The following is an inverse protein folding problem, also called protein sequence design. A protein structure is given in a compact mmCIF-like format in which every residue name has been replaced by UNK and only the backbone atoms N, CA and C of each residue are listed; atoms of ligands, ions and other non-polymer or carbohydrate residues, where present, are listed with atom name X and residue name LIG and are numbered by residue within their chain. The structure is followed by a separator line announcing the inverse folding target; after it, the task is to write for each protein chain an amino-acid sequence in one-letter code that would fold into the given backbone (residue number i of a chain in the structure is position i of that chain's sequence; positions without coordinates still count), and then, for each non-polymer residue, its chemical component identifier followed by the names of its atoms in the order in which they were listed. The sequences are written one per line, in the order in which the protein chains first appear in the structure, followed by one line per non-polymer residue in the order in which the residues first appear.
data_IF_039462698522
#
_entry.id   IF_039462698522
#
_cell.length_a   1.000
_cell.length_b   1.000
_cell.length_c   1.000
_cell.angle_alpha   90.00
_cell.angle_beta   90.00
_cell.angle_gamma   90.00
#
_symmetry.space_group_name_H-M   'P 1'
#
loop_
_entity.id
_entity.type
_entity.pdbx_description
1 polymer ?
#
# COMPACT_ATOMS: atom_id res chain seq x y z
N UNK A 1 16.19 -2.09 -12.80
CA UNK A 1 15.84 -2.73 -13.72
C UNK A 1 16.19 -2.09 -15.41
N UNK A 2 16.93 -3.12 -16.01
CA UNK A 2 16.93 -2.54 -17.40
C UNK A 2 16.91 -3.44 -18.40
N UNK A 3 16.09 -3.18 -19.67
CA UNK A 3 15.67 -3.73 -20.74
C UNK A 3 16.76 -4.72 -21.29
N UNK A 4 17.95 -4.33 -20.86
CA UNK A 4 19.33 -5.13 -21.66
C UNK A 4 19.73 -6.16 -20.81
N UNK A 5 18.85 -6.64 -19.46
CA UNK A 5 19.32 -7.48 -18.32
C UNK A 5 18.11 -8.05 -18.05
N UNK A 6 17.24 -7.84 -19.12
CA UNK A 6 16.13 -9.24 -19.10
C UNK A 6 14.75 -8.94 -17.97
N UNK A 7 14.76 -7.37 -17.87
CA UNK A 7 13.60 -7.19 -17.10
C UNK A 7 12.53 -7.11 -17.76
N UNK A 8 12.41 -6.46 -19.11
CA UNK A 8 11.16 -6.69 -19.73
C UNK A 8 11.92 -5.29 -20.64
N UNK A 9 10.65 -4.77 -21.64
CA UNK A 9 10.54 -3.50 -22.13
C UNK A 9 10.48 -2.53 -21.48
N UNK A 10 10.85 -1.25 -22.33
CA UNK A 10 10.82 -0.03 -21.04
C UNK A 10 9.23 0.25 -21.00
N UNK A 11 7.98 0.11 -21.79
CA UNK A 11 7.16 0.12 -21.20
C UNK A 11 6.51 -0.61 -20.24
N UNK A 12 7.13 -2.40 -19.91
CA UNK A 12 6.90 -2.82 -19.04
C UNK A 12 7.75 -2.71 -17.58
N UNK A 13 8.64 -2.12 -17.95
CA UNK A 13 9.63 -1.73 -16.50
C UNK A 13 8.84 -0.80 -16.02
N UNK A 14 8.41 0.18 -16.68
CA UNK A 14 7.61 1.71 -15.94
C UNK A 14 5.91 1.07 -15.55
N UNK A 15 5.28 0.23 -15.90
CA UNK A 15 4.46 -0.72 -15.04
C UNK A 15 4.88 -1.13 -13.67
N UNK A 16 4.59 -0.76 -12.29
CA UNK A 16 4.83 -0.89 -11.56
C UNK A 16 4.46 -2.02 -10.85
N UNK A 17 3.46 -2.78 -11.68
CA UNK A 17 2.82 -4.12 -10.93
C UNK A 17 3.47 -4.97 -11.36
N UNK A 18 4.09 -5.20 -12.89
CA UNK A 18 5.01 -5.68 -13.07
C UNK A 18 6.72 -5.81 -13.23
N UNK A 19 6.98 -4.30 -12.84
CA UNK A 19 8.89 -4.35 -12.30
C UNK A 19 8.90 -5.00 -11.02
N UNK A 20 7.69 -5.44 -10.19
CA UNK A 20 7.39 -5.53 -8.92
C UNK A 20 7.08 -7.10 -8.86
N UNK A 21 6.38 -7.18 -9.41
CA UNK A 21 6.44 -9.06 -9.59
C UNK A 21 7.47 -9.72 -10.31
N UNK A 22 8.27 -8.93 -11.34
CA UNK A 22 9.60 -9.39 -11.85
C UNK A 22 10.30 -9.10 -11.11
N UNK A 23 10.52 -8.79 -10.03
CA UNK A 23 11.45 -8.30 -8.39
C UNK A 23 11.18 -9.71 -7.81
N UNK A 24 10.10 -9.89 -7.48
CA UNK A 24 9.11 -11.15 -6.58
C UNK A 24 10.02 -12.27 -7.30
N UNK A 25 9.72 -12.24 -8.41
CA UNK A 25 10.14 -13.72 -9.21
C UNK A 25 11.22 -14.24 -9.04
N UNK A 26 12.78 -12.82 -9.52
CA UNK A 26 13.75 -12.90 -9.49
C UNK A 26 13.88 -13.36 -7.55
N UNK A 27 13.48 -13.19 -6.77
CA UNK A 27 13.79 -13.32 -5.62
C UNK A 27 13.35 -14.22 -4.84
N UNK A 28 12.14 -14.98 -5.18
CA UNK A 28 12.37 -16.28 -4.97
C UNK A 28 13.31 -17.57 -5.56
N UNK A 29 13.85 -16.85 -6.67
CA UNK A 29 15.02 -18.11 -6.54
C UNK A 29 16.27 -17.57 -5.96
N UNK A 30 16.20 -16.88 -4.73
CA UNK A 30 17.64 -16.40 -3.96
C UNK A 30 17.50 -17.31 -2.77
N UNK A 31 18.52 -17.95 -2.51
CA UNK A 31 18.30 -19.17 -1.38
C UNK A 31 18.47 -18.04 -0.12
N UNK A 32 17.51 -18.78 0.50
CA UNK A 32 17.47 -17.80 2.04
C UNK A 32 16.92 -16.75 2.16
N UNK A 33 16.70 -16.13 0.91
CA UNK A 33 15.93 -14.67 0.73
C UNK A 33 14.89 -14.26 1.91
N UNK A 34 14.60 -15.05 3.20
CA UNK A 34 13.73 -14.93 4.16
C UNK A 34 14.38 -14.58 5.57
N UNK A 35 15.73 -15.11 5.53
CA UNK A 35 16.26 -15.34 6.41
C UNK A 35 17.80 -14.20 6.48
N UNK A 36 18.24 -13.71 5.03
CA UNK A 36 19.62 -13.28 5.11
C UNK A 36 19.02 -11.79 5.21
N UNK A 37 20.50 -11.02 5.28
CA UNK A 37 19.94 -9.29 5.18
C UNK A 37 18.84 -8.87 4.04
N UNK A 38 18.05 -8.12 4.42
CA UNK A 38 17.33 -7.17 3.03
C UNK A 38 17.64 -6.56 1.96
N UNK A 39 18.83 -5.98 2.42
CA UNK A 39 19.70 -4.95 1.44
C UNK A 39 20.81 -6.30 0.69
N UNK A 40 21.25 -7.05 1.66
CA UNK A 40 22.12 -8.08 0.36
C UNK A 40 21.23 -8.96 -0.21
N UNK A 41 19.93 -9.17 -0.02
CA UNK A 41 18.79 -10.43 -0.59
C UNK A 41 18.74 -9.33 -1.63
N UNK A 42 18.25 -7.97 -1.83
CA UNK A 42 17.74 -7.26 -2.89
C UNK A 42 18.88 -6.79 -4.07
N UNK A 43 20.34 -6.70 -3.44
CA UNK A 43 21.28 -6.94 -4.23
C UNK A 43 21.93 -7.97 -4.99
N UNK A 44 21.50 -9.39 -4.69
CA UNK A 44 21.36 -10.31 -5.29
C UNK A 44 20.43 -10.50 -6.67
N UNK A 45 19.44 -9.68 -6.17
CA UNK A 45 18.69 -9.58 -6.79
C UNK A 45 18.85 -8.77 -8.16
N UNK A 46 19.20 -7.80 -7.95
CA UNK A 46 19.58 -6.08 -8.91
C UNK A 46 20.73 -6.41 -9.17
N UNK A 47 21.78 -6.84 -8.46
CA UNK A 47 23.25 -6.56 -9.22
C UNK A 47 23.34 -5.07 -9.45
N UNK A 48 23.02 -4.32 -8.34
CA UNK A 48 23.62 -2.84 -8.53
C UNK A 48 25.30 -2.39 -8.55
N UNK A 49 25.43 -1.13 -9.11
CA UNK A 49 26.90 -0.90 -9.26
C UNK A 49 27.22 -0.55 -7.68
N UNK A 50 26.38 -0.18 -6.77
CA UNK A 50 26.06 0.46 -5.56
C UNK A 50 25.93 -0.37 -4.44
N UNK A 51 26.03 -1.21 -4.00
CA UNK A 51 25.48 -2.54 -3.28
C UNK A 51 24.88 -1.86 -1.74
N UNK A 52 25.55 -0.97 -0.97
CA UNK A 52 25.18 -0.69 -0.41
C UNK A 52 24.62 0.81 -0.05
N UNK A 53 24.22 1.46 -1.03
CA UNK A 53 23.79 2.83 -1.26
C UNK A 53 22.06 2.41 -0.76
N UNK A 54 21.75 1.84 -0.52
CA UNK A 54 20.05 1.40 -0.22
C UNK A 54 20.29 0.75 0.91
N UNK A 55 20.88 0.53 1.90
CA UNK A 55 20.79 0.04 2.90
C UNK A 55 20.48 0.91 4.51
N UNK A 56 20.74 2.00 4.04
CA UNK A 56 19.66 3.25 4.71
C UNK A 56 18.82 3.43 4.72
N UNK A 57 18.02 2.61 3.97
CA UNK A 57 16.59 2.79 3.24
C UNK A 57 15.64 1.90 3.99
N UNK A 58 16.80 0.73 4.60
CA UNK A 58 15.69 -0.46 4.58
C UNK A 58 14.61 -0.68 5.92
N UNK A 59 15.15 0.29 6.59
CA UNK A 59 13.98 0.85 8.34
C UNK A 59 12.77 1.14 7.56
N UNK A 60 13.15 2.29 6.75
CA UNK A 60 12.12 2.86 6.34
C UNK A 60 10.83 1.92 5.36
N UNK A 61 11.71 1.39 4.80
CA UNK A 61 10.79 -0.01 3.52
C UNK A 61 10.34 -0.53 4.48
N UNK A 62 10.93 -1.06 5.41
CA UNK A 62 9.81 -2.15 6.43
C UNK A 62 8.84 -1.44 6.89
N UNK A 63 9.08 -0.27 7.73
CA UNK A 63 8.17 0.50 8.15
C UNK A 63 6.95 0.68 7.17
N UNK A 64 7.00 0.85 6.16
CA UNK A 64 5.83 1.50 4.52
C UNK A 64 5.88 0.11 4.29
N UNK A 65 6.16 -0.89 4.45
CA UNK A 65 5.71 -2.46 4.29
C UNK A 65 4.99 -3.04 5.03
N UNK A 66 5.25 -2.81 6.13
CA UNK A 66 4.21 -3.31 7.36
C UNK A 66 3.04 -2.25 7.75
N UNK A 67 2.97 -1.18 7.65
CA UNK A 67 1.90 -0.10 7.61
C UNK A 67 0.74 -0.45 6.12
N UNK A 68 1.48 -1.05 4.84
CA UNK A 68 0.96 -0.96 3.43
C UNK A 68 0.45 -2.33 3.85
N UNK A 69 0.95 -3.51 4.33
CA UNK A 69 0.27 -4.57 4.51
C UNK A 69 -0.69 -4.96 5.47
N UNK A 70 -0.88 -3.91 6.64
CA UNK A 70 -2.01 -4.27 7.61
C UNK A 70 -0.77 -4.47 8.48
N UNK A 71 0.48 -5.41 8.55
CA UNK A 71 1.22 -5.59 9.91
C UNK A 71 1.35 -4.92 10.87
N UNK A 72 1.17 -3.68 10.66
CA UNK A 72 1.48 -2.26 11.18
C UNK A 72 -0.17 -1.52 11.67
N UNK A 73 -1.17 -2.17 12.35
CA UNK A 73 -2.47 -1.50 12.21
C UNK A 73 -1.86 0.25 12.49
N UNK A 74 -2.76 1.06 11.71
CA UNK A 74 -2.67 2.42 11.96
C UNK A 74 -1.27 2.91 11.46
N UNK A 75 -0.50 2.38 10.63
CA UNK A 75 0.95 2.65 10.73
C UNK A 75 1.14 3.93 9.49
N UNK A 76 -0.20 4.13 8.84
CA UNK A 76 -0.02 5.09 7.76
C UNK A 76 -0.49 6.31 8.08
N UNK A 77 -0.76 7.57 8.10
CA UNK A 77 -1.34 8.88 7.82
C UNK A 77 -0.41 9.85 6.76
N UNK A 78 -1.34 10.50 6.54
CA UNK A 78 -1.36 11.65 5.29
C UNK A 78 -2.26 12.66 5.45
N UNK A 79 -2.05 13.66 5.14
CA UNK A 79 -2.27 15.01 4.99
C UNK A 79 -2.58 15.57 3.51
N UNK A 80 -3.20 16.02 3.26
CA UNK A 80 -4.18 16.80 1.52
C UNK A 80 -3.89 18.45 2.08
N UNK A 81 -3.53 18.92 1.08
CA UNK A 81 -3.59 20.02 1.56
C UNK A 81 -4.88 20.82 0.28
N UNK A 82 -5.16 19.90 -0.48
CA UNK A 82 -6.22 20.28 -1.62
C UNK A 82 -6.58 19.01 -2.39
N UNK A 83 -7.62 17.70 -1.26
CA UNK A 83 -7.79 16.74 -2.05
C UNK A 83 -8.67 16.55 -3.34
N UNK A 84 -8.49 16.39 -4.21
CA UNK A 84 -9.50 16.11 -5.40
C UNK A 84 -11.01 15.66 -5.21
N UNK A 85 -11.59 15.91 -6.33
CA UNK A 85 -12.91 15.46 -6.14
C UNK A 85 -13.14 14.07 -5.69
N UNK A 86 -14.60 13.77 -5.19
CA UNK A 86 -14.67 12.47 -4.64
C UNK A 86 -14.49 11.17 -6.34
N UNK A 87 -14.39 10.19 -5.43
CA UNK A 87 -13.81 9.40 -7.34
C UNK A 87 -14.15 8.00 -6.52
N UNK A 88 -15.06 7.71 -5.75
CA UNK A 88 -15.18 6.00 -5.00
C UNK A 88 -15.53 5.42 -6.58
N UNK A 89 -15.62 5.55 -7.68
CA UNK A 89 -15.12 4.66 -8.75
C UNK A 89 -13.42 3.91 -9.40
N UNK A 90 -13.10 5.15 -8.89
CA UNK A 90 -11.98 5.25 -9.45
C UNK A 90 -11.03 4.21 -8.35
N UNK A 91 -11.12 4.85 -7.05
CA UNK A 91 -10.52 3.93 -6.35
C UNK A 91 -11.10 2.21 -6.04
N UNK A 92 -12.74 2.04 -6.04
CA UNK A 92 -12.79 1.15 -6.44
C UNK A 92 -12.03 0.00 -7.56
N UNK A 93 -12.13 0.49 -8.56
CA UNK A 93 -11.47 -0.38 -9.55
C UNK A 93 -9.37 -0.62 -9.36
N UNK A 94 -8.92 0.42 -8.49
CA UNK A 94 -7.51 0.81 -7.87
C UNK A 94 -7.52 -0.14 -6.97
N UNK A 95 -8.11 -0.14 -5.91
CA UNK A 95 -8.48 -1.20 -4.93
C UNK A 95 -8.49 -2.95 -5.23
N UNK A 96 -9.44 -2.88 -6.15
CA UNK A 96 -9.34 -4.26 -6.51
C UNK A 96 -8.60 -4.71 -7.45
N UNK A 97 -8.06 -3.77 -7.96
CA UNK A 97 -6.39 -4.53 -8.95
C UNK A 97 -5.43 -4.99 -7.68
N UNK A 98 -5.08 -3.75 -6.75
CA UNK A 98 -4.00 -3.63 -6.03
C UNK A 98 -4.07 -5.02 -5.06
N UNK A 99 -5.49 -5.35 -4.62
CA UNK A 99 -5.79 -5.94 -3.22
C UNK A 99 -6.17 -7.16 -3.74
N UNK A 100 -6.39 -7.82 -4.95
CA UNK A 100 -7.03 -9.03 -5.75
C UNK A 100 -6.90 -10.41 -5.20
N UNK A 101 -7.78 -10.86 -4.76
CA UNK A 101 -8.40 -11.87 -4.27
C UNK A 101 -8.10 -11.53 -1.98
N UNK A 102 -7.83 -10.44 -1.78
CA UNK A 102 -7.26 -10.38 -0.77
C UNK A 102 -8.53 -9.22 0.41
N UNK A 103 -9.35 -8.84 -0.30
CA UNK A 103 -10.47 -8.01 -0.63
C UNK A 103 -11.82 -7.76 -1.01
N UNK A 104 -13.04 -8.08 -0.65
CA UNK A 104 -14.42 -7.58 -1.31
C UNK A 104 -14.21 -5.88 -1.09
N UNK A 105 -14.57 -5.40 -2.47
CA UNK A 105 -15.38 -3.66 -2.30
C UNK A 105 -16.09 -4.09 -2.88
N UNK A 106 -17.18 -3.23 -2.18
CA UNK A 106 -19.06 -2.55 -2.28
C UNK A 106 -18.98 -1.31 -1.98
N UNK A 107 -19.61 -0.68 -3.59
CA UNK A 107 -19.84 0.38 -3.65
C UNK A 107 -21.18 0.79 -2.76
N UNK A 108 -21.43 1.86 -2.26
CA UNK A 108 -22.78 2.64 -1.04
C UNK A 108 -23.28 4.28 -1.35
N UNK A 109 -23.93 4.52 -1.47
CA UNK A 109 -24.45 5.72 -1.22
C UNK A 109 -23.20 6.62 -0.56
N UNK A 110 -22.94 6.01 0.54
CA UNK A 110 -22.45 6.99 1.52
C UNK A 110 -21.08 6.48 1.17
N UNK A 111 -20.26 5.75 0.23
CA UNK A 111 -18.33 5.44 -0.07
C UNK A 111 -18.30 4.54 -0.43
N UNK A 112 -17.55 3.35 0.71
CA UNK A 112 -16.77 1.77 -0.16
C UNK A 112 -17.02 1.51 1.38
N UNK A 113 -17.78 -0.40 1.50
CA UNK A 113 -17.78 -1.10 2.85
C UNK A 113 -16.51 -2.00 2.43
N UNK A 114 -15.42 -2.02 2.27
CA UNK A 114 -14.35 -2.96 1.71
C UNK A 114 -14.05 -4.11 3.24
N UNK A 115 -14.35 -5.26 2.57
CA UNK A 115 -14.42 -6.78 3.70
C UNK A 115 -12.95 -7.20 3.47
N UNK A 116 -11.84 -7.22 4.06
CA UNK A 116 -11.15 -8.17 4.23
C UNK A 116 -10.90 -9.53 4.38
N UNK A 117 -10.23 -10.34 3.86
CA UNK A 117 -10.39 -11.47 4.24
C UNK A 117 -9.69 -11.85 5.61
N UNK A 118 -9.29 -11.05 6.09
CA UNK A 118 -8.32 -11.66 7.74
C UNK A 118 -8.71 -9.86 8.47
N UNK A 119 -8.60 -9.30 9.89
CA UNK A 119 -8.13 -8.49 10.03
C UNK A 119 -6.90 -7.24 9.24
N UNK A 120 -5.90 -8.48 9.24
CA UNK A 120 -4.45 -7.67 8.57
C UNK A 120 -4.80 -7.26 7.27
N UNK A 121 -5.60 -7.59 6.28
CA UNK A 121 -6.34 -7.48 4.87
C UNK A 121 -6.83 -6.42 5.31
N UNK A 122 -7.96 -6.02 6.06
CA UNK A 122 -8.39 -5.15 6.18
C UNK A 122 -7.56 -3.63 6.55
N UNK A 123 -6.75 -3.78 7.36
CA UNK A 123 -6.02 -3.16 7.58
C UNK A 123 -4.73 -2.31 6.52
N UNK A 124 -4.66 -3.43 6.11
CA UNK A 124 -4.10 -3.18 4.54
C UNK A 124 -4.79 -2.24 3.89
N UNK A 125 -6.06 -2.88 3.34
CA UNK A 125 -7.32 -2.04 2.52
C UNK A 125 -7.27 -0.37 3.33
N UNK A 126 -7.16 -0.60 4.30
CA UNK A 126 -7.63 0.86 5.23
C UNK A 126 -6.59 1.79 4.99
N UNK A 127 -5.25 1.36 4.97
CA UNK A 127 -3.53 1.99 4.62
C UNK A 127 -3.76 2.51 2.91
N UNK A 128 -4.29 1.52 2.69
CA UNK A 128 -3.96 1.91 0.82
C UNK A 128 -5.58 2.88 0.81
N UNK A 129 -6.41 3.07 1.34
CA UNK A 129 -7.70 4.31 1.00
C UNK A 129 -7.04 5.42 1.85
N UNK A 130 -6.26 5.69 3.10
CA UNK A 130 -5.38 6.40 3.53
C UNK A 130 -4.07 7.03 2.31
N UNK A 131 -3.42 6.35 2.17
CA UNK A 131 -2.29 6.71 1.24
C UNK A 131 -2.75 7.15 -0.65
N UNK A 132 -4.07 6.91 -0.84
CA UNK A 132 -4.75 7.77 -1.78
C UNK A 132 -5.99 8.58 -1.20
N UNK A 133 -6.24 8.84 -0.10
CA UNK A 133 -6.83 10.21 -0.10
C UNK A 133 -6.57 11.09 -0.83
N UNK A 134 -5.90 12.18 -0.85
CA UNK A 134 -5.29 13.46 -1.61
C UNK A 134 -6.28 12.84 -3.18
N UNK A 135 -5.69 11.58 -4.13
CA UNK A 135 -5.93 11.30 -5.19
C UNK A 135 -7.31 11.23 -6.10
N UNK A 136 -8.25 11.09 -4.56
CA UNK A 136 -9.79 10.06 -4.79
C UNK A 136 -10.80 10.65 -3.75
N UNK A 137 -10.15 11.60 -3.04
CA UNK A 137 -11.27 12.77 -2.05
C UNK A 137 -11.74 12.03 -1.31
N UNK A 138 -10.68 10.52 -0.68
CA UNK A 138 -11.09 10.31 0.87
C UNK A 138 -10.95 10.96 1.74
N UNK A 139 -11.99 11.18 2.80
CA UNK A 139 -12.18 12.19 3.62
C UNK A 139 -11.96 11.16 5.34
N UNK A 140 -12.73 10.31 5.02
CA UNK A 140 -12.58 9.27 6.74
C UNK A 140 -12.36 8.19 6.00
N UNK A 141 -11.87 7.23 7.10
CA UNK A 141 -11.82 5.84 6.98
C UNK A 141 -11.68 5.38 8.29
N UNK A 142 -12.77 3.84 8.37
CA UNK A 142 -12.68 3.32 9.71
C UNK A 142 -12.55 2.49 9.43
N UNK A 143 -12.26 1.30 10.95
CA UNK A 143 -12.16 -0.08 10.77
C UNK A 143 -12.30 -0.10 12.69
N UNK A 144 -13.44 -1.03 12.83
CA UNK A 144 -14.18 -1.34 13.72
C UNK A 144 -14.28 -0.11 14.84
N UNK A 145 -13.23 -0.13 15.82
CA UNK A 145 -13.39 1.22 16.51
C UNK A 145 -12.01 2.29 16.07
N UNK A 146 -11.50 1.70 15.08
CA UNK A 146 -10.12 2.84 15.10
C UNK A 146 -10.88 3.78 13.82
N UNK A 147 -10.94 4.79 13.99
CA UNK A 147 -10.96 5.88 12.88
C UNK A 147 -9.86 6.96 12.47
N UNK A 148 -9.80 7.67 11.17
CA UNK A 148 -8.75 7.96 10.67
C UNK A 148 -9.37 9.23 9.42
N UNK A 149 -9.46 10.51 9.80
CA UNK A 149 -9.96 11.43 9.42
C UNK A 149 -8.82 12.60 8.12
N UNK A 150 -9.29 12.75 7.18
CA UNK A 150 -8.17 13.74 6.52
C UNK A 150 -7.74 15.39 6.93
N UNK A 151 -7.20 15.49 7.45
CA UNK A 151 -6.79 16.90 7.56
C UNK A 151 -5.98 17.58 6.79
N UNK A 152 -6.43 18.63 6.46
CA UNK A 152 -5.48 19.53 5.17
C UNK A 152 -4.44 20.27 6.13
N UNK A 153 -4.14 20.22 7.41
CA UNK A 153 -3.13 21.42 7.81
C UNK A 153 -2.24 20.30 8.37
N UNK A 154 -2.36 19.38 9.00
CA UNK A 154 -1.71 18.74 9.95
C UNK A 154 -1.68 16.97 9.66
N UNK A 155 -0.69 15.99 9.83
CA UNK A 155 -1.05 14.85 10.21
C UNK A 155 -1.84 14.59 10.64
N UNK A 156 -3.01 13.83 10.75
CA UNK A 156 -4.27 13.25 11.49
C UNK A 156 -3.58 11.84 11.89
N UNK A 157 -3.61 11.84 13.12
CA UNK A 157 -2.99 10.61 14.12
C UNK A 157 -4.61 9.71 13.65
N UNK A 158 -4.41 8.12 13.48
CA UNK A 158 -5.57 7.30 14.08
C UNK A 158 -5.72 7.13 15.42
N UNK A 159 -7.52 6.98 15.84
CA UNK A 159 -7.92 7.29 17.22
C UNK A 159 -8.52 5.63 17.11
N UNK A 160 -8.44 5.23 18.48
CA UNK A 160 -9.06 4.33 18.69
C UNK A 160 -8.36 2.86 18.29
N UNK A 161 -9.29 1.79 18.56
CA UNK A 161 -8.67 0.48 18.14
C UNK A 161 -9.59 -0.28 17.43
N UNK A 162 -8.78 -0.70 16.46
CA UNK A 162 -9.25 -1.11 15.38
C UNK A 162 -9.61 -2.98 15.29
N UNK A 163 -10.48 -3.32 15.45
CA UNK A 163 -11.22 -4.82 15.27
C UNK A 163 -12.04 -5.57 14.36
N UNK A 164 -11.90 -6.41 14.05
CA UNK A 164 -12.81 -6.64 12.85
C UNK A 164 -11.91 -6.44 11.34
N UNK A 165 -12.59 -6.75 10.39
CA UNK A 165 -12.18 -7.15 8.85
C UNK A 165 -13.40 -5.92 7.73
N UNK A 166 -13.97 -5.23 8.62
CA UNK A 166 -14.99 -4.29 8.04
C UNK A 166 -13.98 -2.61 7.76
N UNK A 167 -13.93 -2.14 6.79
CA UNK A 167 -13.48 -0.70 6.42
C UNK A 167 -14.53 -0.02 5.83
N UNK A 168 -14.65 0.74 6.20
CA UNK A 168 -15.65 1.87 6.02
C UNK A 168 -15.00 3.07 5.18
N UNK A 169 -14.97 3.62 3.77
CA UNK A 169 -14.42 4.71 3.38
C UNK A 169 -15.19 5.73 3.09
N UNK A 170 -15.47 6.92 3.52
CA UNK A 170 -16.13 8.18 3.17
C UNK A 170 -15.73 9.40 2.02
N UNK A 171 -16.39 10.08 1.44
CA UNK A 171 -15.35 10.66 0.05
C UNK A 171 -16.13 12.12 1.06
N UNK A 172 -15.01 13.51 0.69
CA UNK A 172 -15.28 14.49 0.84
C UNK A 172 -16.38 15.27 -0.11
N UNK A 173 -17.07 15.97 -0.17
CA UNK A 173 -18.06 16.84 -0.64
C UNK A 173 -17.60 17.44 -1.19
#
# INVERSE_FOLDING_TARGET
QRPSKGWGTIKQIMDPYYSSGRFYDALLGVKNWRTDDINDVAQKVQRSAHPDAYRKHVSKAQALAAALTGVQPGGLTCKAGSPAKADAAGLTALMRKALAGEVKVTRTEKGLIVQGSTQQRAWAAAAFAVAYSDAYGVARVTLGGADWALDTSSLAPWTGNGTGSIVTVSFGT
#
